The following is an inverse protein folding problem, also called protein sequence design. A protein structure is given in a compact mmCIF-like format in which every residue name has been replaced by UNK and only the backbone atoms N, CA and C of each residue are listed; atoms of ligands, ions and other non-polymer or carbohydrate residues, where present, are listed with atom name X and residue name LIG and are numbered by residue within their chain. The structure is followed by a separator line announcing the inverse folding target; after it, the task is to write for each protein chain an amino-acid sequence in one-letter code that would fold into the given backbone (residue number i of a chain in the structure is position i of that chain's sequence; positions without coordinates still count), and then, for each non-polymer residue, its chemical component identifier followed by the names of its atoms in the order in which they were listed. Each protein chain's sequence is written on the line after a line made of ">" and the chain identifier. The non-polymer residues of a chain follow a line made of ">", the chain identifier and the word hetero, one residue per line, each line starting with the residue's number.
data_IF_150839010012
#
_entry.id   IF_150839010012
#
_cell.length_a   1.000
_cell.length_b   1.000
_cell.length_c   1.000
_cell.angle_alpha   90.00
_cell.angle_beta   90.00
_cell.angle_gamma   90.00
#
_symmetry.space_group_name_H-M   'P 1'
#
loop_
_entity.id
_entity.type
_entity.pdbx_description
1 polymer ?
#
# COMPACT_ATOMS: atom_id res chain seq x y z
N UNK A 1 24.61 48.02 -7.65
CA UNK A 1 24.01 46.97 -7.52
C UNK A 1 22.93 46.35 -6.49
N UNK A 2 21.66 46.92 -5.91
CA UNK A 2 21.39 46.88 -4.93
C UNK A 2 20.47 45.20 -5.44
N UNK A 3 21.02 44.58 -4.58
CA UNK A 3 20.48 42.79 -3.90
C UNK A 3 19.16 42.81 -3.48
N UNK A 4 18.12 43.23 -3.64
CA UNK A 4 16.87 42.89 -3.86
C UNK A 4 16.67 41.13 -2.76
N UNK A 5 16.83 41.61 -1.23
CA UNK A 5 16.47 40.24 -0.42
C UNK A 5 14.80 40.22 -0.83
N UNK A 6 14.18 39.39 -1.70
CA UNK A 6 12.90 38.90 -1.89
C UNK A 6 12.76 38.06 -0.53
N UNK A 7 11.69 38.62 0.40
CA UNK A 7 10.85 38.04 1.17
C UNK A 7 10.09 36.91 0.67
N UNK A 8 10.50 35.78 1.50
CA UNK A 8 10.01 35.07 1.66
C UNK A 8 8.64 34.61 1.95
N UNK A 9 8.00 33.69 0.55
CA UNK A 9 6.41 34.29 1.24
C UNK A 9 6.19 32.99 2.54
N UNK A 10 5.45 33.92 3.37
CA UNK A 10 4.58 32.81 4.42
C UNK A 10 3.27 32.01 3.99
N UNK A 11 3.22 31.99 2.59
CA UNK A 11 1.94 31.17 1.95
C UNK A 11 2.35 29.50 1.59
N UNK A 12 3.80 29.65 1.61
CA UNK A 12 4.28 27.83 1.43
C UNK A 12 5.03 27.42 2.97
N UNK A 13 4.54 25.92 2.30
CA UNK A 13 5.10 24.54 3.53
C UNK A 13 5.90 24.13 3.22
N UNK A 14 7.17 23.72 4.16
CA UNK A 14 8.39 22.68 3.67
C UNK A 14 7.93 21.59 4.54
N UNK A 15 6.79 20.61 4.61
CA UNK A 15 5.98 20.16 5.41
C UNK A 15 6.54 20.04 6.91
N UNK A 16 6.29 19.15 7.55
CA UNK A 16 6.00 19.05 9.19
C UNK A 16 7.91 18.14 9.27
N UNK A 17 8.73 18.52 10.51
CA UNK A 17 9.74 17.76 10.94
C UNK A 17 9.35 17.12 12.08
N UNK A 18 10.83 16.53 12.28
CA UNK A 18 10.55 15.64 13.59
C UNK A 18 9.36 16.49 14.94
N UNK A 19 10.05 17.50 14.62
CA UNK A 19 9.78 18.17 15.98
C UNK A 19 8.76 18.45 16.03
N UNK A 20 7.61 18.85 15.15
CA UNK A 20 6.36 19.34 14.90
C UNK A 20 5.23 18.21 15.18
N UNK A 21 5.91 16.99 15.31
CA UNK A 21 4.58 16.16 15.84
C UNK A 21 5.18 15.92 17.71
N UNK A 22 3.50 15.45 17.95
CA UNK A 22 3.64 15.00 19.44
C UNK A 22 1.99 14.21 19.57
N UNK A 23 2.62 13.14 20.75
CA UNK A 23 1.58 11.94 20.87
C UNK A 23 0.36 12.63 21.10
N UNK A 24 -0.73 12.04 19.80
CA UNK A 24 -1.76 12.12 20.45
C UNK A 24 -2.95 13.64 19.19
N UNK A 25 -1.77 14.09 18.38
CA UNK A 25 -1.92 15.10 17.59
C UNK A 25 -2.99 15.24 16.40
N UNK A 26 -3.70 15.17 16.12
CA UNK A 26 -4.43 14.79 14.50
C UNK A 26 -4.01 15.60 13.70
N UNK A 27 -4.40 15.65 12.57
CA UNK A 27 -4.05 16.05 10.90
C UNK A 27 -4.60 15.61 10.53
N UNK A 28 -5.72 16.26 9.92
CA UNK A 28 -6.41 16.25 8.72
C UNK A 28 -5.86 16.74 7.32
N UNK A 29 -5.29 16.00 6.22
CA UNK A 29 -4.94 15.88 5.56
C UNK A 29 -5.69 16.23 3.70
N UNK A 30 -5.42 17.52 3.83
CA UNK A 30 -5.64 18.33 2.47
C UNK A 30 -5.36 17.52 0.98
N UNK A 31 -6.11 17.19 -0.01
CA UNK A 31 -7.23 17.65 -0.18
C UNK A 31 -8.10 16.38 -0.26
N UNK A 32 -9.31 16.51 -0.86
CA UNK A 32 -10.67 15.17 -0.42
C UNK A 32 -10.20 15.20 -2.05
N UNK A 33 -10.38 13.88 -2.67
CA UNK A 33 -10.73 13.48 -3.97
C UNK A 33 -11.90 12.91 -4.27
N UNK A 34 -12.69 13.07 -5.40
CA UNK A 34 -13.56 11.83 -6.06
C UNK A 34 -12.30 11.02 -6.71
N UNK A 35 -12.70 10.02 -6.69
CA UNK A 35 -11.93 8.99 -7.52
C UNK A 35 -13.07 7.98 -8.93
N UNK A 36 -12.77 7.70 -10.02
CA UNK A 36 -13.96 7.27 -11.07
C UNK A 36 -13.09 6.77 -11.63
N UNK A 37 -14.09 6.27 -12.81
CA UNK A 37 -13.67 5.65 -13.69
C UNK A 37 -12.31 5.75 -14.42
N UNK A 38 -11.84 6.97 -14.63
CA UNK A 38 -10.28 7.45 -15.49
C UNK A 38 -9.30 6.86 -14.40
N UNK A 39 -9.57 6.97 -13.02
CA UNK A 39 -8.54 6.60 -12.15
C UNK A 39 -8.25 4.57 -11.88
N UNK A 40 -9.83 4.10 -12.09
CA UNK A 40 -9.65 3.16 -12.05
C UNK A 40 -8.88 2.28 -13.17
N UNK A 41 -9.10 2.85 -14.69
CA UNK A 41 -8.59 2.34 -16.07
C UNK A 41 -7.31 2.80 -16.08
N UNK A 42 -6.56 3.59 -15.19
CA UNK A 42 -5.11 3.89 -15.35
C UNK A 42 -4.55 3.46 -14.66
N UNK A 43 -4.94 3.17 -13.06
CA UNK A 43 -4.27 1.68 -12.19
C UNK A 43 -4.30 0.25 -13.10
N UNK A 44 -5.57 0.19 -13.20
CA UNK A 44 -5.71 -0.77 -14.48
C UNK A 44 -4.12 -1.14 -15.38
N UNK A 45 -3.86 0.11 -16.01
CA UNK A 45 -3.25 0.19 -17.03
C UNK A 45 -1.97 0.22 -17.04
N UNK A 46 -1.71 0.42 -16.00
CA UNK A 46 -0.18 0.64 -14.77
C UNK A 46 0.48 -0.57 -14.46
N UNK A 47 -0.50 -1.48 -13.90
CA UNK A 47 -0.45 -2.69 -13.17
C UNK A 47 -0.50 -4.12 -14.31
N UNK A 48 -1.43 -3.83 -15.38
CA UNK A 48 -1.81 -4.91 -16.19
C UNK A 48 -2.93 -5.93 -15.15
N UNK A 49 -3.39 -5.30 -14.08
CA UNK A 49 -4.54 -6.07 -13.58
C UNK A 49 -5.51 -6.70 -13.81
N UNK A 50 -5.42 -8.17 -13.23
CA UNK A 50 -6.77 -8.74 -14.07
C UNK A 50 -7.46 -9.35 -12.94
N UNK A 51 -7.93 -9.14 -11.68
CA UNK A 51 -8.79 -9.62 -11.05
C UNK A 51 -10.35 -9.25 -11.53
N UNK A 52 -10.86 -10.16 -11.55
CA UNK A 52 -12.21 -10.60 -12.39
C UNK A 52 -13.04 -9.46 -11.92
N UNK A 53 -13.11 -9.45 -10.44
CA UNK A 53 -14.06 -8.77 -9.92
C UNK A 53 -14.24 -7.05 -9.90
N UNK A 54 -12.75 -6.43 -10.31
CA UNK A 54 -12.41 -5.42 -10.29
C UNK A 54 -11.85 -4.76 -11.58
N UNK A 55 -12.47 -5.88 -12.63
CA UNK A 55 -12.03 -5.51 -14.13
C UNK A 55 -13.39 -5.91 -14.40
N UNK A 56 -13.98 -6.37 -14.02
CA UNK A 56 -15.49 -6.95 -14.50
C UNK A 56 -17.06 -6.42 -13.76
N UNK A 57 -17.95 -5.20 -14.28
CA UNK A 57 -19.14 -4.74 -13.82
C UNK A 57 -19.97 -6.15 -13.72
N UNK A 58 -20.33 -6.95 -14.83
CA UNK A 58 -20.83 -7.91 -15.32
C UNK A 58 -20.73 -8.89 -14.07
N UNK A 59 -19.27 -9.05 -14.12
CA UNK A 59 -18.18 -10.34 -13.25
C UNK A 59 -19.17 -9.77 -11.93
N UNK A 60 -18.55 -8.74 -11.61
CA UNK A 60 -18.81 -8.56 -10.06
C UNK A 60 -20.91 -8.49 -9.59
N UNK A 61 -21.17 -7.70 -10.78
CA UNK A 61 -22.67 -8.29 -10.02
C UNK A 61 -23.54 -9.27 -10.12
N UNK A 62 -22.71 -10.56 -11.04
CA UNK A 62 -23.10 -11.75 -11.39
C UNK A 62 -22.74 -12.31 -10.01
N UNK A 63 -21.68 -12.35 -9.08
CA UNK A 63 -21.48 -12.71 -7.71
C UNK A 63 -22.21 -12.00 -6.46
N UNK A 64 -22.54 -11.45 -6.86
CA UNK A 64 -23.59 -10.21 -5.59
C UNK A 64 -23.35 -8.79 -5.36
N UNK A 65 -22.07 -8.36 -5.62
CA UNK A 65 -21.52 -7.03 -5.85
C UNK A 65 -22.84 -6.04 -6.37
N UNK A 66 -22.76 -4.68 -5.86
CA UNK A 66 -23.59 -4.11 -6.04
C UNK A 66 -23.40 -3.28 -7.69
N UNK A 67 -22.56 -3.08 -7.55
CA UNK A 67 -21.29 -2.56 -8.93
C UNK A 67 -19.39 -3.13 -8.54
N UNK A 68 -19.07 -3.19 -9.27
CA UNK A 68 -17.48 -3.18 -9.43
C UNK A 68 -16.55 -2.43 -8.21
N UNK A 69 -15.96 -2.51 -7.29
CA UNK A 69 -14.99 -2.22 -6.48
C UNK A 69 -13.86 -1.44 -7.18
N UNK A 70 -13.55 -0.58 -6.58
CA UNK A 70 -11.96 -0.29 -6.99
C UNK A 70 -11.21 -1.05 -5.88
N UNK A 71 -10.09 -1.44 -7.01
CA UNK A 71 -8.95 -2.39 -6.27
C UNK A 71 -8.70 -1.62 -5.38
N UNK A 72 -8.09 -2.22 -4.32
CA UNK A 72 -8.02 -2.15 -2.95
C UNK A 72 -6.54 -1.67 -2.30
N UNK A 73 -5.56 -1.96 -3.22
CA UNK A 73 -4.37 -1.33 -3.40
C UNK A 73 -4.20 0.32 -4.27
N UNK A 74 -5.11 0.73 -4.86
CA UNK A 74 -5.83 1.86 -5.43
C UNK A 74 -5.80 2.93 -4.57
N UNK A 75 -7.36 2.45 -3.52
CA UNK A 75 -7.70 3.30 -2.51
C UNK A 75 -6.79 3.19 -1.34
N UNK A 76 -5.87 2.40 -1.05
CA UNK A 76 -4.99 2.30 -0.22
C UNK A 76 -3.79 3.66 -0.42
N UNK A 77 -3.40 3.14 -1.54
CA UNK A 77 -2.43 4.50 -2.05
C UNK A 77 -3.02 6.25 -2.45
N UNK A 78 -4.28 6.21 -3.03
CA UNK A 78 -4.90 7.55 -2.42
C UNK A 78 -4.76 7.76 -1.22
N UNK A 79 -5.26 6.76 -0.12
CA UNK A 79 -5.49 7.44 1.10
C UNK A 79 -4.18 8.00 1.71
N UNK A 80 -3.02 6.98 0.94
CA UNK A 80 -1.42 6.95 1.80
C UNK A 80 -0.79 8.39 1.42
N UNK A 81 -1.50 8.61 -0.32
CA UNK A 81 -0.36 9.82 -0.94
C UNK A 81 -0.84 10.95 -0.07
N UNK A 82 -2.15 10.92 0.66
CA UNK A 82 -3.14 12.17 1.09
C UNK A 82 -2.09 12.41 2.41
N UNK A 83 -1.63 11.55 3.10
CA UNK A 83 -1.07 11.47 4.15
C UNK A 83 0.51 12.68 4.05
N UNK A 84 1.36 12.17 2.84
CA UNK A 84 3.02 12.63 2.61
C UNK A 84 3.18 14.13 2.81
N UNK A 85 2.60 15.23 1.87
CA UNK A 85 2.60 16.54 2.31
C UNK A 85 2.66 16.33 3.99
N UNK A 86 1.79 15.96 4.99
CA UNK A 86 2.20 16.45 5.93
C UNK A 86 2.90 15.23 6.88
N UNK A 87 3.30 14.15 6.85
CA UNK A 87 3.45 13.39 7.38
C UNK A 87 4.89 12.86 7.08
N UNK A 88 5.66 12.83 5.61
CA UNK A 88 6.47 12.27 5.20
C UNK A 88 7.13 12.90 4.02
N UNK A 89 7.11 14.49 3.66
CA UNK A 89 7.55 15.38 3.23
C UNK A 89 8.69 15.37 3.01
N UNK A 90 9.31 15.68 4.71
CA UNK A 90 10.78 15.80 5.04
C UNK A 90 11.53 13.83 5.91
N UNK A 91 10.95 12.97 5.20
CA UNK A 91 11.31 11.90 5.37
C UNK A 91 11.76 11.01 5.06
N UNK A 92 13.03 10.48 6.10
CA UNK A 92 14.32 10.13 5.27
C UNK A 92 13.69 8.60 4.27
N UNK A 93 12.92 7.52 4.94
CA UNK A 93 12.09 6.66 4.67
C UNK A 93 10.80 6.17 5.20
N UNK A 94 9.85 5.42 4.83
CA UNK A 94 8.97 4.95 5.17
C UNK A 94 9.63 3.40 5.97
N UNK A 95 9.41 3.15 7.84
CA UNK A 95 9.57 1.88 7.62
C UNK A 95 9.18 0.72 7.98
N UNK A 96 7.73 1.21 8.11
CA UNK A 96 6.70 -0.39 7.83
C UNK A 96 5.58 0.08 7.91
N UNK A 97 4.46 -1.06 8.16
CA UNK A 97 3.13 -0.73 7.88
C UNK A 97 2.65 -1.67 9.15
N UNK A 98 1.55 -1.74 9.77
CA UNK A 98 1.12 -2.50 10.78
C UNK A 98 -0.56 -2.21 10.62
N UNK A 99 -1.30 -3.43 11.10
CA UNK A 99 -3.17 -3.61 11.49
C UNK A 99 -3.64 -2.38 10.50
N UNK A 100 -3.49 -3.04 8.87
CA UNK A 100 -3.79 -1.84 7.73
C UNK A 100 -5.42 -2.86 7.79
N UNK A 101 -6.23 -2.51 7.43
CA UNK A 101 -7.32 -2.72 7.86
C UNK A 101 -8.77 -2.51 6.58
N UNK A 102 -9.18 -2.91 5.53
CA UNK A 102 -10.05 -2.55 4.55
C UNK A 102 -11.49 -2.81 5.36
N UNK A 103 -12.37 -2.22 5.54
CA UNK A 103 -13.18 -1.30 6.38
C UNK A 103 -14.60 -1.57 5.52
N UNK A 104 -14.51 -1.06 4.01
CA UNK A 104 -15.83 -1.17 3.88
C UNK A 104 -15.03 -0.80 1.81
N UNK A 105 -15.78 -1.23 0.79
CA UNK A 105 -15.38 -1.26 -0.39
C UNK A 105 -15.66 0.34 -0.66
N UNK A 106 -15.06 0.28 -1.88
CA UNK A 106 -15.12 1.85 -2.51
C UNK A 106 -15.26 1.60 -4.06
N UNK A 107 -16.38 2.55 -4.42
CA UNK A 107 -16.86 2.39 -5.74
C UNK A 107 -16.71 3.61 -6.28
N UNK A 108 -16.64 3.97 -7.68
CA UNK A 108 -16.27 5.18 -8.62
C UNK A 108 -17.65 5.97 -7.98
N UNK A 109 -16.76 7.48 -8.42
CA UNK A 109 -17.64 8.45 -7.39
C UNK A 109 -17.29 8.54 -5.82
N UNK A 110 -16.97 7.68 -5.32
CA UNK A 110 -16.87 8.33 -3.91
C UNK A 110 -16.07 8.66 -3.83
N UNK A 111 -15.42 10.02 -2.89
CA UNK A 111 -14.75 10.65 -2.52
C UNK A 111 -14.16 10.59 -1.21
N UNK A 112 -12.56 10.59 -1.18
CA UNK A 112 -11.84 10.07 -0.23
C UNK A 112 -11.19 11.14 0.22
N UNK A 113 -10.81 11.66 1.71
CA UNK A 113 -10.37 12.37 2.13
C UNK A 113 -9.62 10.99 3.69
N UNK A 114 -8.69 11.90 4.15
CA UNK A 114 -7.63 10.66 5.36
C UNK A 114 -7.72 11.89 6.56
N UNK A 115 -7.41 11.47 7.56
CA UNK A 115 -6.72 12.00 8.85
C UNK A 115 -5.82 11.04 9.74
N UNK A 116 -4.35 11.34 9.90
CA UNK A 116 -3.63 10.89 10.87
C UNK A 116 -3.81 10.58 12.20
N UNK A 117 -3.52 10.20 13.62
CA UNK A 117 -3.15 10.39 14.93
C UNK A 117 -1.81 10.03 14.73
N UNK A 118 -1.31 10.92 15.38
CA UNK A 118 0.16 10.35 15.91
C UNK A 118 0.30 9.75 17.39
N UNK A 119 0.54 8.27 17.04
CA UNK A 119 0.55 7.14 18.31
C UNK A 119 1.58 7.27 18.76
N UNK A 120 2.88 7.61 18.23
CA UNK A 120 3.98 7.76 18.91
C UNK A 120 5.13 8.22 18.03
N UNK A 121 6.36 8.58 19.33
CA UNK A 121 7.63 9.53 18.32
C UNK A 121 8.76 8.92 19.51
N UNK A 122 9.78 8.85 18.83
CA UNK A 122 11.30 8.53 19.30
C UNK A 122 12.11 8.89 18.08
N UNK A 123 13.20 10.06 19.21
CA UNK A 123 14.38 10.32 18.74
C UNK A 123 15.31 9.46 18.23
N UNK A 124 15.87 9.29 17.40
CA UNK A 124 16.97 8.38 16.91
C UNK A 124 18.54 8.96 17.56
N UNK A 125 19.18 7.95 17.67
CA UNK A 125 20.48 7.66 18.42
C UNK A 125 21.46 9.44 18.02
N UNK A 126 21.40 9.34 16.75
CA UNK A 126 22.15 10.57 15.81
C UNK A 126 21.63 11.64 16.31
N UNK A 127 20.67 12.32 16.46
CA UNK A 127 20.22 13.19 17.39
C UNK A 127 19.71 14.31 15.89
N UNK A 128 19.61 13.74 14.56
CA UNK A 128 19.07 14.25 13.34
C UNK A 128 18.00 13.53 12.66
N UNK A 129 17.24 12.62 13.33
CA UNK A 129 16.16 12.35 12.99
C UNK A 129 15.60 11.62 14.04
N UNK A 130 13.91 10.96 13.94
CA UNK A 130 13.32 10.45 14.84
C UNK A 130 11.95 9.49 13.83
N UNK A 131 11.69 8.54 14.53
CA UNK A 131 10.62 8.08 14.01
C UNK A 131 9.13 8.35 14.81
N UNK A 132 8.24 8.90 13.77
CA UNK A 132 6.89 9.07 13.79
C UNK A 132 5.85 7.72 13.55
N UNK A 133 5.42 7.27 14.16
CA UNK A 133 4.34 6.16 14.38
C UNK A 133 2.95 7.38 14.12
N UNK A 134 1.99 6.83 12.88
CA UNK A 134 0.73 7.48 13.09
C UNK A 134 -0.48 6.49 12.66
N UNK A 135 -1.57 6.62 12.95
CA UNK A 135 -2.71 5.81 12.43
C UNK A 135 -3.45 6.89 11.21
N UNK A 136 -3.25 6.44 10.32
CA UNK A 136 -4.07 6.85 9.39
C UNK A 136 -5.71 6.21 9.11
N UNK A 137 -6.57 7.01 9.32
CA UNK A 137 -8.11 6.56 8.97
C UNK A 137 -7.93 7.29 7.09
N UNK A 138 -9.00 6.31 6.36
CA UNK A 138 -9.47 7.02 4.60
C UNK A 138 -10.62 7.23 5.24
N UNK A 139 -11.84 7.98 4.87
CA UNK A 139 -13.25 8.17 4.70
C UNK A 139 -13.43 8.23 3.62
N UNK A 140 -14.69 8.11 3.31
CA UNK A 140 -15.87 8.56 2.01
C UNK A 140 -16.56 9.51 2.38
N UNK A 141 -17.21 10.62 1.22
CA UNK A 141 -18.07 11.39 1.63
C UNK A 141 -19.00 11.45 2.32
N UNK A 142 -19.52 10.30 3.36
CA UNK A 142 -20.44 10.23 3.94
C UNK A 142 -19.80 10.03 5.80
N UNK A 143 -18.57 10.03 5.65
CA UNK A 143 -17.52 9.89 6.84
C UNK A 143 -17.14 8.27 7.46
N UNK A 144 -17.80 7.50 6.41
CA UNK A 144 -17.39 6.51 7.35
C UNK A 144 -16.00 6.01 6.54
N UNK A 145 -14.92 5.49 7.82
CA UNK A 145 -13.84 4.61 7.99
C UNK A 145 -14.10 4.01 6.84
N UNK A 146 -12.98 3.70 5.42
CA UNK A 146 -13.15 2.36 4.35
C UNK A 146 -11.67 2.15 4.39
N UNK A 147 -10.62 2.46 5.40
CA UNK A 147 -9.40 2.32 5.27
C UNK A 147 -8.79 2.42 6.52
N UNK A 148 -7.92 1.79 7.27
CA UNK A 148 -7.48 2.38 8.34
C UNK A 148 -6.41 1.34 8.55
N UNK A 149 -5.11 2.21 8.76
CA UNK A 149 -3.62 1.41 8.85
C UNK A 149 -2.66 2.49 9.46
N UNK A 150 -1.70 1.47 10.47
CA UNK A 150 -0.84 2.11 10.89
C UNK A 150 0.69 2.21 10.20
N UNK A 151 1.55 3.41 10.15
CA UNK A 151 2.92 3.57 9.63
C UNK A 151 3.85 3.74 10.28
N UNK A 152 4.91 4.07 10.22
CA UNK A 152 6.30 4.35 10.96
C UNK A 152 7.50 5.01 10.18
N UNK A 153 7.89 6.51 10.19
CA UNK A 153 8.49 7.04 9.34
C UNK A 153 9.55 7.59 9.56
N UNK A 154 11.17 7.34 8.82
CA UNK A 154 12.11 8.08 10.00
C UNK A 154 12.19 9.65 9.51
N UNK A 155 11.65 10.92 10.12
CA UNK A 155 11.96 12.11 10.13
C UNK A 155 12.80 12.74 10.32
N UNK A 156 13.02 13.70 9.32
CA UNK A 156 14.64 14.58 9.51
C UNK A 156 14.26 15.90 10.72
N UNK A 157 15.09 16.21 11.43
CA UNK A 157 14.72 17.49 12.38
C UNK A 157 15.12 18.66 11.53
N UNK A 158 14.46 19.68 11.94
CA UNK A 158 14.37 21.30 11.38
C UNK A 158 16.37 21.53 12.07
N UNK A 159 16.15 21.64 13.67
CA UNK A 159 16.95 21.73 14.27
C UNK A 159 17.53 20.28 14.69
N UNK A 160 19.03 20.17 14.84
CA UNK A 160 19.49 19.24 15.50
C UNK A 160 19.47 19.27 17.26
N UNK A 161 19.67 20.47 17.81
CA UNK A 161 19.72 20.69 18.87
C UNK A 161 18.30 20.77 19.69
N UNK A 162 17.20 21.14 18.69
CA UNK A 162 15.69 20.86 19.66
C UNK A 162 15.37 19.60 20.69
N UNK A 163 15.05 20.00 21.52
CA UNK A 163 14.66 18.87 22.41
C UNK A 163 13.84 17.76 21.92
N UNK A 164 14.53 16.46 23.08
CA UNK A 164 13.94 15.18 22.18
C UNK A 164 12.99 15.00 23.34
N UNK A 165 11.66 14.41 22.25
CA UNK A 165 10.50 14.16 23.42
C UNK A 165 10.77 12.89 23.99
N UNK A 166 9.73 12.98 25.02
CA UNK A 166 9.68 11.53 25.97
C UNK A 166 9.56 10.27 24.94
N UNK A 167 10.09 9.38 24.55
CA UNK A 167 9.70 8.49 23.80
C UNK A 167 8.77 7.26 24.07
N UNK A 168 7.53 7.47 23.19
CA UNK A 168 6.48 6.70 22.91
C UNK A 168 6.62 5.69 21.87
N UNK A 169 6.50 4.13 21.62
CA UNK A 169 6.38 3.33 20.68
C UNK A 169 5.40 2.40 20.69
N UNK A 170 4.16 2.68 20.22
CA UNK A 170 3.20 1.49 20.23
C UNK A 170 3.37 0.13 20.37
N UNK A 171 2.72 -0.69 21.26
CA UNK A 171 2.41 -2.04 20.86
C UNK A 171 1.62 -2.15 19.12
N UNK A 172 2.00 -3.17 18.09
CA UNK A 172 1.40 -3.20 17.24
C UNK A 172 1.09 -4.86 17.38
N UNK A 173 -0.19 -5.27 16.47
CA UNK A 173 -0.27 -6.43 16.76
C UNK A 173 0.54 -7.30 15.46
N UNK A 174 1.20 -8.49 15.38
CA UNK A 174 2.01 -9.13 14.49
C UNK A 174 0.88 -9.36 13.41
N UNK A 175 -0.27 -9.40 13.70
CA UNK A 175 -1.19 -10.03 12.27
C UNK A 175 -2.30 -9.65 12.72
N UNK A 176 -3.11 -9.09 11.88
CA UNK A 176 -4.90 -8.41 11.80
C UNK A 176 -5.67 -10.17 11.88
N UNK A 177 -6.59 -9.81 13.30
CA UNK A 177 -7.22 -11.13 13.69
C UNK A 177 -8.48 -11.47 12.58
N UNK A 178 -8.47 -12.41 12.25
CA UNK A 178 -9.25 -13.31 10.80
C UNK A 178 -10.89 -12.90 11.49
N UNK A 179 -10.86 -13.04 12.93
CA UNK A 179 -11.99 -12.10 13.14
C UNK A 179 -12.72 -10.04 12.55
N UNK A 180 -11.69 -9.97 11.74
CA UNK A 180 -11.64 -8.61 11.35
C UNK A 180 -11.55 -8.36 10.19
N UNK A 181 -11.60 -9.63 9.21
CA UNK A 181 -11.49 -9.61 7.72
C UNK A 181 -12.78 -9.74 7.56
N UNK A 182 -13.09 -9.19 6.04
CA UNK A 182 -14.51 -9.22 5.56
C UNK A 182 -15.11 -7.95 5.50
N UNK A 183 -15.01 -7.15 6.00
CA UNK A 183 -15.83 -6.02 6.14
C UNK A 183 -16.30 -5.34 4.88
N UNK A 184 -15.20 -5.24 4.42
CA UNK A 184 -15.35 -4.42 2.92
C UNK A 184 -15.92 -5.68 1.53
N UNK A 185 -15.93 -6.37 1.78
CA UNK A 185 -16.69 -7.86 1.29
C UNK A 185 -18.34 -8.27 1.31
N UNK A 186 -19.01 -7.77 0.40
CA UNK A 186 -20.35 -7.81 0.69
C UNK A 186 -20.43 -9.84 0.44
N UNK A 187 -21.29 -10.63 0.83
CA UNK A 187 -21.81 -11.82 0.79
C UNK A 187 -21.73 -11.85 -0.72
N UNK A 188 -21.14 -12.76 -1.35
CA UNK A 188 -20.88 -13.33 -2.85
C UNK A 188 -21.61 -14.87 -2.61
N UNK A 189 -21.72 -15.02 -4.08
CA UNK A 189 -22.71 -16.35 -4.28
C UNK A 189 -21.77 -16.97 -5.05
N UNK A 190 -20.26 -18.18 -4.62
CA UNK A 190 -19.56 -19.30 -5.03
C UNK A 190 -20.37 -19.59 -6.47
N UNK A 191 -21.28 -20.31 -6.03
CA UNK A 191 -21.72 -21.22 -7.56
C UNK A 191 -21.74 -20.34 -8.72
N UNK A 192 -21.80 -18.79 -8.81
CA UNK A 192 -22.37 -17.68 -9.56
C UNK A 192 -20.05 -17.79 -10.22
N UNK A 193 -19.58 -17.91 -9.30
CA UNK A 193 -18.14 -17.77 -9.97
C UNK A 193 -17.47 -18.71 -11.05
N UNK A 194 -17.31 -18.00 -12.56
CA UNK A 194 -16.95 -18.22 -13.69
C UNK A 194 -15.47 -18.78 -13.35
N UNK A 195 -15.19 -19.60 -13.15
CA UNK A 195 -13.47 -20.12 -13.81
C UNK A 195 -12.91 -19.89 -14.71
N UNK A 196 -13.63 -19.72 -15.85
CA UNK A 196 -13.06 -19.47 -17.08
C UNK A 196 -12.87 -17.82 -17.52
N UNK A 197 -14.12 -16.93 -16.73
CA UNK A 197 -13.40 -15.56 -16.75
C UNK A 197 -13.06 -14.88 -15.49
N UNK A 198 -12.41 -15.77 -14.22
CA UNK A 198 -11.43 -15.03 -13.98
C UNK A 198 -10.27 -15.91 -14.15
N UNK A 199 -9.86 -17.12 -14.74
CA UNK A 199 -8.70 -17.30 -15.08
C UNK A 199 -8.04 -18.27 -14.27
N UNK A 200 -8.51 -18.66 -13.06
CA UNK A 200 -8.41 -19.93 -12.31
C UNK A 200 -9.00 -20.64 -11.92
N UNK A 201 -8.74 -22.23 -11.76
CA UNK A 201 -9.72 -23.09 -11.03
C UNK A 201 -9.21 -23.18 -9.97
N UNK A 202 -8.80 -22.51 -9.06
CA UNK A 202 -8.43 -23.04 -7.88
C UNK A 202 -9.30 -21.95 -6.98
N UNK A 203 -9.77 -22.76 -5.73
CA UNK A 203 -10.48 -21.89 -4.76
C UNK A 203 -9.62 -21.87 -3.24
N UNK A 204 -10.08 -21.14 -2.21
CA UNK A 204 -9.81 -21.05 -0.73
C UNK A 204 -9.65 -22.46 -0.33
N UNK A 205 -10.09 -23.51 -0.84
CA UNK A 205 -10.44 -25.15 -0.36
C UNK A 205 -9.39 -25.75 -1.23
N UNK A 206 -8.56 -25.35 -1.82
CA UNK A 206 -7.26 -25.92 -2.90
C UNK A 206 -5.71 -25.53 -2.45
N UNK A 207 -5.91 -24.27 -1.38
CA UNK A 207 -4.62 -23.89 -0.96
C UNK A 207 -4.20 -24.14 0.65
N UNK A 208 -3.10 -24.16 0.98
CA UNK A 208 -2.91 -24.98 2.25
C UNK A 208 -1.43 -23.96 2.84
N UNK A 209 -1.05 -24.21 4.15
CA UNK A 209 -0.40 -23.34 4.87
C UNK A 209 0.81 -24.46 4.81
N UNK A 210 1.67 -23.26 4.32
CA UNK A 210 3.76 -23.64 3.85
C UNK A 210 3.81 -23.93 2.59
N UNK A 211 1.84 -23.44 1.31
CA UNK A 211 2.83 -23.64 0.25
C UNK A 211 3.66 -22.33 -0.47
N UNK A 212 4.32 -23.05 -1.54
CA UNK A 212 4.94 -21.97 -1.97
C UNK A 212 5.12 -21.73 -3.53
N UNK A 213 4.44 -21.06 -3.73
CA UNK A 213 4.25 -20.44 -5.41
C UNK A 213 4.97 -19.36 -6.41
N UNK A 214 5.63 -19.72 -6.72
CA UNK A 214 6.38 -18.99 -8.05
C UNK A 214 5.42 -18.43 -8.88
N UNK A 215 5.36 -17.07 -9.28
CA UNK A 215 4.42 -16.62 -10.45
C UNK A 215 5.13 -16.26 -12.14
N UNK A 216 6.28 -16.84 -11.96
CA UNK A 216 7.29 -17.03 -12.75
C UNK A 216 6.97 -15.60 -13.78
N UNK A 217 6.52 -15.05 -14.02
CA UNK A 217 6.36 -13.83 -15.17
C UNK A 217 7.15 -12.90 -14.30
N UNK A 218 7.85 -11.89 -15.03
CA UNK A 218 8.57 -10.09 -14.81
C UNK A 218 7.80 -9.10 -15.22
N UNK A 219 8.12 -8.34 -14.44
CA UNK A 219 7.56 -6.64 -14.79
C UNK A 219 8.56 -5.21 -14.77
N UNK A 220 9.02 -5.27 -16.01
CA UNK A 220 10.10 -4.28 -16.21
C UNK A 220 9.16 -2.87 -15.45
N UNK A 221 10.00 -1.74 -14.63
CA UNK A 221 10.07 -0.22 -14.37
C UNK A 221 10.05 0.61 -14.93
N UNK A 222 9.23 1.35 -16.00
CA UNK A 222 9.46 2.50 -16.54
C UNK A 222 9.03 3.86 -15.92
N UNK A 223 10.57 4.60 -15.81
CA UNK A 223 10.19 6.09 -15.35
C UNK A 223 8.76 6.64 -15.22
N UNK A 224 7.98 6.69 -16.79
CA UNK A 224 7.03 7.37 -17.28
C UNK A 224 6.24 6.81 -16.50
N UNK A 225 5.52 5.36 -16.30
CA UNK A 225 4.72 4.70 -15.33
C UNK A 225 4.73 4.99 -14.10
N UNK A 226 5.85 4.64 -13.59
CA UNK A 226 6.11 5.23 -11.77
C UNK A 226 5.66 6.81 -12.27
N UNK A 227 6.55 7.97 -12.42
CA UNK A 227 5.88 9.06 -12.72
C UNK A 227 4.19 9.19 -12.42
N UNK A 228 3.61 8.65 -13.86
CA UNK A 228 2.30 8.72 -13.72
C UNK A 228 1.47 7.91 -12.47
N UNK A 229 2.30 7.10 -11.89
CA UNK A 229 1.71 6.20 -10.35
C UNK A 229 1.83 7.28 -9.16
N UNK A 230 2.61 7.88 -9.20
CA UNK A 230 2.97 8.81 -8.37
C UNK A 230 2.17 10.11 -7.98
N UNK A 231 1.99 10.32 -9.00
CA UNK A 231 0.75 11.73 -9.89
C UNK A 231 -0.68 11.21 -9.25
N UNK A 232 -0.95 10.06 -9.96
CA UNK A 232 -2.18 8.79 -9.80
C UNK A 232 -2.41 9.23 -8.36
N UNK A 233 -1.62 8.56 -7.22
CA UNK A 233 -1.81 8.80 -5.65
C UNK A 233 -1.51 10.45 -5.71
N UNK A 234 -1.35 10.71 -5.80
CA UNK A 234 -0.83 12.62 -5.19
C UNK A 234 0.43 12.59 -4.20
N UNK A 235 1.05 11.06 -4.34
CA UNK A 235 2.09 11.09 -3.48
C UNK A 235 3.23 11.98 -3.60
N UNK A 236 3.83 13.00 -3.28
CA UNK A 236 4.48 14.72 -3.47
C UNK A 236 5.72 14.04 -2.23
N UNK A 237 6.31 13.03 -1.66
CA UNK A 237 7.77 12.86 -1.71
C UNK A 237 8.34 13.23 -2.94
N UNK A 238 9.53 14.03 -2.20
CA UNK A 238 10.56 14.55 -3.04
C UNK A 238 11.54 13.43 -4.18
N UNK A 239 11.76 12.26 -3.44
CA UNK A 239 12.44 10.84 -3.95
C UNK A 239 12.02 9.98 -4.62
N UNK A 240 10.40 10.79 -5.07
CA UNK A 240 9.97 9.39 -5.98
C UNK A 240 9.70 10.31 -6.88
N UNK A 241 9.79 11.85 -7.50
CA UNK A 241 9.28 12.49 -8.25
C UNK A 241 10.31 13.60 -9.05
N UNK A 242 11.29 14.12 -8.17
CA UNK A 242 12.06 15.70 -7.82
C UNK A 242 13.96 14.49 -8.43
N UNK A 243 13.64 14.94 -9.49
CA UNK A 243 15.01 14.59 -10.60
C UNK A 243 16.14 15.03 -10.28
N UNK A 244 15.97 16.37 -9.75
CA UNK A 244 16.51 17.98 -10.17
C UNK A 244 17.12 17.53 -8.54
N UNK A 245 16.24 17.40 -7.44
CA UNK A 245 17.16 16.87 -5.95
C UNK A 245 17.57 15.84 -6.09
N UNK A 246 17.25 14.83 -6.50
CA UNK A 246 17.74 13.17 -6.45
C UNK A 246 18.75 13.16 -7.62
N UNK A 247 18.78 13.34 -8.34
CA UNK A 247 20.34 13.35 -9.15
C UNK A 247 21.44 13.82 -7.96
N UNK A 248 21.30 14.46 -7.28
CA UNK A 248 22.36 15.34 -6.17
C UNK A 248 22.48 14.20 -4.97
N UNK A 249 21.44 13.40 -5.09
CA UNK A 249 21.23 12.43 -3.65
C UNK A 249 21.73 11.45 -3.67
N UNK A 250 22.21 10.20 -2.74
CA UNK A 250 23.08 9.42 -2.75
C UNK A 250 22.83 8.35 -3.77
N UNK A 251 21.61 8.12 -4.57
CA UNK A 251 21.76 7.38 -5.64
C UNK A 251 21.83 7.90 -7.19
N UNK A 252 21.93 9.30 -7.29
CA UNK A 252 21.87 9.83 -8.53
C UNK A 252 20.99 10.08 -9.35
N UNK A 253 19.59 9.57 -8.78
CA UNK A 253 18.62 9.52 -9.58
C UNK A 253 17.22 8.87 -8.54
N UNK A 254 15.76 9.18 -9.16
CA UNK A 254 14.88 9.19 -7.88
C UNK A 254 14.64 7.38 -7.57
N UNK A 255 14.08 7.21 -6.76
CA UNK A 255 13.62 5.86 -5.94
C UNK A 255 12.17 5.42 -6.78
N UNK A 256 11.88 4.30 -6.65
CA UNK A 256 10.77 3.79 -7.38
C UNK A 256 9.75 3.68 -5.73
N UNK A 257 8.59 4.28 -5.63
CA UNK A 257 7.85 4.21 -4.41
C UNK A 257 7.50 2.64 -4.21
N UNK A 258 7.84 2.34 -2.94
CA UNK A 258 7.18 1.31 -2.70
C UNK A 258 5.75 0.41 -2.68
N UNK A 259 5.04 1.33 -2.91
CA UNK A 259 3.19 0.64 -3.12
C UNK A 259 3.34 0.81 -4.73
N UNK A 260 4.29 0.95 -5.26
CA UNK A 260 4.60 0.68 -7.07
C UNK A 260 4.63 -0.46 -7.05
N UNK A 261 5.68 -1.00 -6.09
CA UNK A 261 6.33 -2.08 -5.95
C UNK A 261 5.19 -3.32 -5.79
N UNK A 262 4.44 -3.05 -4.34
CA UNK A 262 3.46 -3.57 -4.08
C UNK A 262 2.30 -4.07 -5.27
N UNK A 263 2.11 -3.10 -5.86
CA UNK A 263 1.25 -3.07 -6.76
C UNK A 263 1.23 -4.41 -7.74
N UNK A 264 2.65 -3.92 -8.15
CA UNK A 264 3.13 -4.75 -9.31
C UNK A 264 3.37 -6.41 -8.76
N UNK A 265 3.92 -6.09 -7.35
CA UNK A 265 3.70 -7.98 -6.72
C UNK A 265 2.44 -8.43 -6.93
N UNK A 266 1.13 -7.56 -6.59
CA UNK A 266 0.09 -7.99 -6.62
C UNK A 266 -0.32 -8.58 -8.31
N UNK A 267 0.01 -7.82 -8.99
CA UNK A 267 -0.34 -8.01 -10.48
C UNK A 267 0.01 -9.15 -11.28
N UNK A 268 1.48 -9.26 -11.06
CA UNK A 268 1.92 -10.81 -10.77
C UNK A 268 1.93 -12.03 -10.28
N UNK A 269 0.81 -11.33 -9.34
CA UNK A 269 0.81 -12.92 -8.20
C UNK A 269 -0.48 -13.29 -8.48
N UNK A 270 -1.72 -13.00 -9.91
CA UNK A 270 -2.27 -13.54 -10.45
C UNK A 270 -2.02 -14.78 -10.84
N UNK A 271 -0.90 -14.77 -11.38
CA UNK A 271 -0.51 -16.29 -12.07
C UNK A 271 -0.30 -17.11 -10.95
N UNK A 272 -1.04 -18.36 -10.41
CA UNK A 272 -1.54 -18.83 -9.21
C UNK A 272 -2.21 -18.60 -8.10
N UNK A 273 -2.70 -17.02 -8.30
CA UNK A 273 -3.40 -16.74 -7.08
C UNK A 273 -4.96 -16.09 -7.69
N UNK A 274 -4.98 -16.13 -8.92
CA UNK A 274 -6.24 -15.46 -9.51
C UNK A 274 -7.27 -15.07 -9.44
N UNK A 275 -7.93 -16.07 -8.12
CA UNK A 275 -9.06 -15.89 -7.50
C UNK A 275 -9.23 -14.95 -6.03
N UNK A 276 -7.90 -15.07 -5.36
CA UNK A 276 -7.94 -13.83 -4.12
C UNK A 276 -7.97 -12.57 -5.29
N UNK A 277 -9.08 -12.15 -4.71
CA UNK A 277 -9.65 -11.00 -4.95
C UNK A 277 -10.25 -10.03 -4.35
N UNK A 278 -9.92 -9.73 -2.86
CA UNK A 278 -9.90 -9.05 -2.25
C UNK A 278 -8.67 -8.52 -1.13
N UNK A 279 -7.81 -7.43 -0.92
CA UNK A 279 -6.86 -7.69 0.46
C UNK A 279 -7.68 -7.26 1.37
N UNK A 280 -7.89 -8.00 2.37
CA UNK A 280 -8.80 -8.11 3.66
C UNK A 280 -7.87 -6.79 4.33
N UNK A 281 -6.37 -7.33 4.69
CA UNK A 281 -5.62 -6.69 5.47
C UNK A 281 -4.17 -6.47 5.22
N UNK A 282 -3.26 -5.76 5.64
CA UNK A 282 -2.01 -5.99 5.28
C UNK A 282 -1.59 -6.09 6.59
N UNK A 283 -0.87 -6.91 7.10
CA UNK A 283 -0.11 -6.90 8.70
C UNK A 283 1.40 -6.85 8.71
N UNK A 284 2.10 -6.83 7.85
CA UNK A 284 2.99 -5.96 7.32
C UNK A 284 3.92 -5.78 6.24
N UNK A 285 4.64 -5.01 6.08
CA UNK A 285 5.90 -5.18 5.21
C UNK A 285 7.13 -4.05 5.10
N UNK A 286 8.01 -4.73 4.77
CA UNK A 286 9.67 -3.84 4.65
C UNK A 286 9.42 -3.95 3.13
N UNK A 287 10.44 -2.52 2.78
CA UNK A 287 10.53 -2.57 1.21
C UNK A 287 12.32 -2.65 2.10
N UNK A 288 12.67 -3.32 1.52
CA UNK A 288 14.42 -4.48 2.13
C UNK A 288 15.08 -3.20 1.28
N UNK A 289 15.45 -3.26 0.16
CA UNK A 289 16.19 -2.74 -1.02
C UNK A 289 15.70 -1.64 -2.04
N UNK A 290 16.42 -0.65 -2.66
CA UNK A 290 15.78 0.53 -3.61
C UNK A 290 15.59 -0.57 -4.90
N UNK A 291 14.03 -0.22 -5.33
CA UNK A 291 14.18 -0.25 -6.95
C UNK A 291 14.08 1.40 -7.99
N UNK A 292 14.80 0.88 -9.01
CA UNK A 292 15.00 2.12 -9.99
C UNK A 292 14.11 1.73 -11.17
N UNK A 293 13.99 2.21 -12.35
CA UNK A 293 13.13 2.66 -13.17
C UNK A 293 14.58 1.77 -14.44
N UNK A 294 13.95 0.46 -15.19
CA UNK A 294 14.84 -0.27 -16.24
C UNK A 294 15.11 -1.27 -14.96
N UNK A 295 14.90 -2.11 -13.79
CA UNK A 295 15.16 -2.91 -13.20
C UNK A 295 13.96 -3.76 -13.51
N UNK A 296 13.84 -5.24 -13.42
CA UNK A 296 12.77 -5.83 -13.70
C UNK A 296 12.26 -6.45 -12.54
N UNK A 297 10.93 -6.35 -12.11
CA UNK A 297 10.59 -7.38 -10.67
C UNK A 297 10.09 -8.62 -11.26
N UNK A 298 10.03 -9.60 -10.27
CA UNK A 298 9.49 -10.54 -10.08
C UNK A 298 8.87 -10.85 -8.90
N UNK A 299 8.14 -12.18 -8.38
CA UNK A 299 7.43 -12.08 -7.15
C UNK A 299 7.32 -13.50 -6.92
N UNK A 300 7.03 -14.09 -5.91
CA UNK A 300 6.69 -15.29 -5.51
C UNK A 300 5.80 -15.13 -4.57
N UNK A 301 5.17 -16.11 -3.49
CA UNK A 301 3.93 -16.01 -2.63
C UNK A 301 4.19 -17.32 -1.94
N UNK A 302 4.05 -16.84 -0.75
CA UNK A 302 3.48 -18.38 0.55
C UNK A 302 2.23 -18.39 1.47
N UNK A 303 1.81 -19.12 1.38
CA UNK A 303 0.65 -19.11 2.12
C UNK A 303 1.02 -20.16 3.38
N UNK A 304 1.04 -18.67 4.28
CA UNK A 304 1.77 -18.50 5.73
C UNK A 304 0.25 -19.14 6.80
N UNK A 305 -1.03 -19.17 6.35
CA UNK A 305 -2.17 -19.13 6.98
C UNK A 305 -3.27 -19.47 6.00
N UNK A 306 -4.20 -20.50 6.86
CA UNK A 306 -5.88 -20.46 6.20
C UNK A 306 -6.52 -19.95 7.31
N UNK A 307 -7.72 -19.22 6.83
CA UNK A 307 -9.05 -19.02 8.27
C UNK A 307 -10.35 -18.77 6.97
N UNK A 308 -11.66 -19.66 8.32
CA UNK A 308 -12.51 -19.41 8.01
C UNK A 308 -12.85 -18.18 8.87
N UNK A 309 -13.78 -17.36 8.52
CA UNK A 309 -15.03 -16.03 8.55
C UNK A 309 -15.65 -16.39 9.54
N UNK A 310 -15.70 -16.09 10.51
CA UNK A 310 -17.49 -16.49 11.27
C UNK A 310 -18.30 -15.80 10.45
N UNK A 311 -19.67 -16.48 10.33
CA UNK A 311 -20.69 -15.89 9.97
C UNK A 311 -20.42 -16.37 8.45
N UNK A 312 -19.51 -16.59 7.72
CA UNK A 312 -19.12 -16.80 6.17
C UNK A 312 -18.68 -18.19 5.36
N UNK A 313 -19.79 -18.38 4.70
CA UNK A 313 -19.62 -19.75 4.25
C UNK A 313 -18.73 -19.25 2.60
N UNK A 314 -19.40 -18.26 2.01
CA UNK A 314 -18.61 -17.98 0.52
C UNK A 314 -17.63 -17.58 0.20
N UNK A 315 -16.86 -17.31 1.63
CA UNK A 315 -15.06 -16.46 1.47
C UNK A 315 -14.48 -17.39 2.54
N UNK A 316 -13.18 -17.73 1.81
CA UNK A 316 -11.98 -17.71 2.97
C UNK A 316 -10.63 -16.70 3.14
N UNK A 317 -9.90 -16.93 3.91
CA UNK A 317 -9.12 -15.66 3.90
C UNK A 317 -7.74 -16.81 3.53
N UNK A 318 -7.17 -16.30 3.20
CA UNK A 318 -5.10 -16.45 3.04
C UNK A 318 -4.41 -15.71 3.35
N UNK A 319 -3.70 -16.06 4.93
CA UNK A 319 -2.69 -14.75 5.01
C UNK A 319 -1.00 -15.44 3.57
N UNK A 320 -1.13 -14.45 3.23
CA UNK A 320 0.22 -14.28 2.61
C UNK A 320 1.20 -13.58 2.83
N UNK A 321 2.21 -14.48 2.78
CA UNK A 321 3.86 -13.39 2.29
C UNK A 321 3.71 -13.57 1.04
N UNK A 322 4.08 -12.51 0.12
CA UNK A 322 4.91 -12.23 -1.14
C UNK A 322 5.88 -11.18 -0.80
N UNK A 323 6.73 -12.22 -1.59
CA UNK A 323 8.20 -11.61 -1.51
C UNK A 323 8.50 -11.19 -3.26
N UNK A 324 9.45 -9.93 -3.49
CA UNK A 324 9.16 -9.40 -4.31
C UNK A 324 10.69 -9.29 -4.76
N UNK A 325 11.38 -9.37 -5.83
CA UNK A 325 12.86 -9.56 -6.11
C UNK A 325 13.02 -8.72 -7.28
N UNK A 326 14.29 -8.22 -7.94
CA UNK A 326 14.57 -7.24 -8.71
C UNK A 326 16.05 -8.03 -9.59
N UNK A 327 15.07 -7.90 -10.93
CA UNK A 327 16.45 -8.91 -11.67
C UNK A 327 16.52 -10.30 -11.79
N UNK A 328 16.01 -10.80 -10.74
CA UNK A 328 16.23 -12.08 -10.69
C UNK A 328 14.96 -12.92 -10.32
N UNK A 329 14.43 -13.68 -11.00
CA UNK A 329 13.26 -14.99 -11.41
C UNK A 329 13.11 -15.90 -9.82
N UNK A 330 11.95 -15.92 -9.47
CA UNK A 330 11.81 -16.23 -8.01
C UNK A 330 12.00 -17.95 -7.72
N UNK A 331 11.87 -18.61 -9.06
CA UNK A 331 12.07 -19.92 -8.70
C UNK A 331 12.87 -20.71 -7.86
N UNK A 332 13.80 -20.17 -7.30
CA UNK A 332 14.71 -20.65 -5.92
C UNK A 332 13.93 -20.16 -5.12
N UNK A 333 12.52 -19.74 -4.60
CA UNK A 333 12.20 -18.53 -3.44
C UNK A 333 13.25 -18.25 -2.39
N UNK A 334 13.73 -16.82 -3.06
CA UNK A 334 14.80 -16.31 -2.22
C UNK A 334 14.25 -15.20 -1.42
N UNK A 335 14.96 -15.46 -0.24
CA UNK A 335 14.55 -15.12 1.49
C UNK A 335 14.79 -13.43 1.54
N UNK A 336 13.94 -13.05 2.61
CA UNK A 336 14.67 -11.55 2.87
C UNK A 336 16.36 -11.28 3.35
N UNK A 337 16.46 -10.83 2.99
CA UNK A 337 18.26 -10.72 2.98
C UNK A 337 18.92 -11.43 2.18
N UNK A 338 18.38 -12.19 1.14
CA UNK A 338 19.10 -12.69 -0.22
C UNK A 338 19.12 -11.20 -1.34
N UNK A 339 20.43 -11.60 -1.85
CA UNK A 339 20.62 -10.75 -3.17
C UNK A 339 19.41 -10.14 -4.28
N UNK A 340 18.76 -9.30 -4.17
CA UNK A 340 17.46 -8.74 -5.48
C UNK A 340 17.01 -8.70 -4.67
N UNK A 341 16.48 -8.84 -3.02
CA UNK A 341 14.70 -8.98 -2.61
C UNK A 341 14.59 -7.94 -2.63
N UNK A 342 13.83 -6.97 -2.80
CA UNK A 342 13.54 -5.68 -2.43
C UNK A 342 11.99 -5.18 -1.53
N UNK A 343 10.85 -6.36 -1.62
CA UNK A 343 10.04 -6.13 -0.70
C UNK A 343 9.87 -7.71 0.02
N UNK A 344 9.40 -7.61 1.19
CA UNK A 344 8.60 -8.82 1.82
C UNK A 344 7.03 -8.24 2.23
N UNK A 345 5.87 -8.70 2.10
CA UNK A 345 4.66 -7.87 2.34
C UNK A 345 3.74 -9.17 3.44
N UNK A 346 3.63 -9.37 4.22
CA UNK A 346 2.81 -10.27 5.02
C UNK A 346 1.00 -9.32 4.77
N UNK A 347 -0.32 -10.27 4.25
CA UNK A 347 -1.08 -9.96 4.15
C UNK A 347 -2.59 -10.70 4.36
N UNK A 348 -3.45 -10.39 3.93
CA UNK A 348 -4.71 -11.33 4.53
C UNK A 348 -5.49 -11.46 3.21
N UNK A 349 -5.36 -12.17 1.86
CA UNK A 349 -6.73 -12.17 1.03
C UNK A 349 -7.52 -12.73 1.13
N UNK A 350 -9.02 -12.56 0.32
CA UNK A 350 -9.69 -13.28 0.66
C UNK A 350 -10.08 -14.08 -0.82
N UNK A 351 -10.32 -15.29 -0.79
CA UNK A 351 -10.88 -16.25 -1.80
C UNK A 351 -12.24 -16.66 -2.02
N UNK A 352 -13.22 -16.71 -2.99
CA UNK A 352 -13.77 -17.53 -3.24
C UNK A 352 -13.88 -19.53 -2.39
N UNK A 353 -14.60 -19.71 -1.84
CA UNK A 353 -14.78 -21.16 -1.25
C UNK A 353 -15.23 -22.01 -2.33
N UNK A 354 -15.32 -23.58 -2.79
CA UNK A 354 -15.81 -23.95 -3.57
C UNK A 354 -17.40 -23.97 -3.71
N UNK A 355 -17.70 -23.91 -4.98
CA UNK A 355 -19.49 -24.42 -4.35
C UNK A 355 -20.16 -25.81 -4.08
#
# INVERSE_FOLDING_TARGET
>A
MSTTSGKTSSKTTAGNFFEDFSVGQVIRHAVPRTVGEGERALYTGLYGMRCAVQSSDAFARAIGYQEFPLDDMLVFHIVFGKTVPDISLNAVANLGYADCRFLKPVFAGDTLHSQSEVIGVKQNSNGKTGVVYVRSTGMNQHGEPVLEFVRWVMVRKRDAASPAPDPVVPELPDHVSPAHLGAACPVIDPAKWDMGLSGSAYFWDDYQAGERIDHVDGMTVEEAEHMLATRLYQNTAKVHFNQFTEGKGRFGRRLIYGGHVISLARALSFNGLGNAFHIAAINGGAHVAPLFAGETVFSWSEVRDTARLEGRDDVGALRLRTVATKDAPCGSFPETGDDGVILDLDYWALMPVKP
#
